data_IF_643171118585
#
_entry.id   IF_643171118585
#
_cell.length_a   1.000
_cell.length_b   1.000
_cell.length_c   1.000
_cell.angle_alpha   90.00
_cell.angle_beta   90.00
_cell.angle_gamma   90.00
#
_symmetry.space_group_name_H-M   'P 1'
#
loop_
_entity.id
_entity.type
_entity.pdbx_description
1 polymer ?
#
# COMPACT_ATOMS: atom_id res chain seq x y z
N UNK A 1 0.30 7.52 14.60
CA UNK A 1 -0.16 6.88 13.47
C UNK A 1 0.87 6.30 13.19
N UNK A 2 0.84 5.13 12.10
CA UNK A 2 2.01 4.32 11.65
C UNK A 2 2.60 4.99 10.72
N UNK A 3 3.92 4.64 10.83
CA UNK A 3 5.20 5.12 9.79
C UNK A 3 4.90 4.11 8.46
N UNK A 4 4.94 4.78 7.37
CA UNK A 4 4.41 3.85 5.98
C UNK A 4 6.19 3.86 5.26
N UNK A 5 6.67 3.07 4.98
CA UNK A 5 8.07 2.81 4.65
C UNK A 5 7.73 2.35 2.63
N UNK A 6 8.23 2.60 1.98
CA UNK A 6 7.87 2.27 0.92
C UNK A 6 9.42 2.04 0.09
N UNK A 7 10.02 0.65 -0.11
CA UNK A 7 11.15 0.92 -1.00
C UNK A 7 10.94 -0.08 -2.05
N UNK A 8 11.53 1.05 -3.17
CA UNK A 8 11.55 0.99 -4.33
C UNK A 8 12.50 -0.02 -5.20
N UNK A 9 12.71 -1.03 -5.53
CA UNK A 9 13.65 -1.68 -6.68
C UNK A 9 13.24 -1.35 -7.73
N UNK A 10 14.09 -0.22 -8.21
CA UNK A 10 14.06 0.41 -9.66
C UNK A 10 14.76 -0.55 -10.55
N UNK A 11 15.80 -1.14 -10.20
CA UNK A 11 15.89 -2.44 -11.34
C UNK A 11 14.88 -3.27 -11.54
N UNK A 12 13.70 -3.88 -11.09
CA UNK A 12 12.63 -4.44 -11.28
C UNK A 12 11.75 -3.64 -11.90
N UNK A 13 11.35 -2.65 -11.07
CA UNK A 13 10.54 -1.68 -11.36
C UNK A 13 10.77 -0.22 -11.92
N UNK A 14 10.06 0.36 -12.93
CA UNK A 14 10.13 1.89 -13.51
C UNK A 14 9.15 2.55 -13.68
N UNK A 15 8.24 3.12 -12.11
CA UNK A 15 6.99 3.33 -11.81
C UNK A 15 6.87 4.69 -12.96
N UNK A 16 5.92 4.68 -14.32
CA UNK A 16 5.55 5.55 -15.11
C UNK A 16 4.96 6.61 -14.23
N UNK A 17 4.46 6.33 -13.22
CA UNK A 17 3.69 7.70 -12.02
C UNK A 17 3.49 7.23 -11.08
N UNK A 18 4.04 7.80 -9.90
CA UNK A 18 3.65 7.85 -8.17
C UNK A 18 2.86 8.76 -8.56
N UNK A 19 1.28 8.55 -8.68
CA UNK A 19 -0.11 9.15 -7.85
C UNK A 19 0.25 8.60 -6.69
N UNK A 20 1.11 9.43 -5.67
CA UNK A 20 1.25 9.25 -4.15
C UNK A 20 0.31 10.52 -3.79
N UNK A 21 -1.12 10.07 -3.46
CA UNK A 21 -1.67 11.83 -2.58
C UNK A 21 -2.46 10.59 -1.50
N UNK A 22 -1.63 10.38 -0.59
CA UNK A 22 -1.49 9.87 0.92
C UNK A 22 -0.89 11.09 1.98
N UNK A 23 -2.30 11.53 2.67
CA UNK A 23 -2.16 12.09 3.62
C UNK A 23 -1.44 11.76 5.11
N UNK A 24 -1.05 10.26 5.26
CA UNK A 24 -0.38 10.07 6.49
C UNK A 24 1.14 9.98 6.72
N UNK A 25 2.19 9.89 7.43
CA UNK A 25 3.78 9.35 7.54
C UNK A 25 4.34 8.44 6.61
N UNK A 26 4.45 8.89 5.54
CA UNK A 26 5.09 7.99 4.22
C UNK A 26 6.67 8.24 4.17
N UNK A 27 7.77 7.54 3.95
CA UNK A 27 9.08 7.50 3.30
C UNK A 27 9.40 6.74 2.60
N UNK A 28 9.92 6.97 1.53
CA UNK A 28 10.33 6.49 0.39
C UNK A 28 12.15 5.85 0.21
N UNK A 29 12.19 4.82 0.33
CA UNK A 29 13.75 4.80 -0.46
C UNK A 29 13.62 4.19 -1.82
N UNK A 30 14.78 4.36 -2.55
CA UNK A 30 14.65 4.10 -3.79
C UNK A 30 15.70 3.85 -4.20
N UNK A 31 15.85 2.60 -4.51
CA UNK A 31 17.02 1.31 -4.82
C UNK A 31 17.74 1.71 -6.08
N UNK A 32 18.59 1.72 -6.24
CA UNK A 32 19.37 2.11 -7.78
C UNK A 32 20.41 0.62 -7.61
N UNK A 33 20.81 -0.06 -8.86
CA UNK A 33 21.74 -0.67 -9.32
C UNK A 33 22.72 0.00 -9.57
N UNK A 34 24.33 -0.63 -9.12
CA UNK A 34 25.62 0.00 -9.18
C UNK A 34 25.83 0.89 -10.63
N UNK A 35 25.06 0.18 -11.57
CA UNK A 35 25.57 0.90 -12.80
C UNK A 35 23.93 1.86 -13.52
N UNK A 36 23.21 2.10 -12.43
CA UNK A 36 22.11 2.72 -12.93
C UNK A 36 22.04 4.00 -12.85
N UNK A 37 22.81 4.76 -13.72
CA UNK A 37 22.66 6.09 -13.57
C UNK A 37 21.93 7.23 -14.19
N UNK A 38 20.93 6.43 -14.45
CA UNK A 38 19.66 7.37 -14.90
C UNK A 38 18.09 7.04 -14.11
N UNK A 39 17.24 7.85 -13.74
CA UNK A 39 16.19 7.87 -13.48
C UNK A 39 14.81 8.85 -14.05
N UNK A 40 13.89 8.00 -14.92
CA UNK A 40 12.85 8.58 -15.13
C UNK A 40 12.33 10.31 -14.64
N UNK A 41 12.76 11.03 -15.66
CA UNK A 41 12.06 13.08 -14.94
C UNK A 41 10.62 12.66 -14.18
N UNK A 42 10.01 12.16 -14.69
CA UNK A 42 8.43 11.93 -14.40
C UNK A 42 8.10 11.41 -12.77
N UNK A 43 9.09 10.60 -12.52
CA UNK A 43 9.26 9.96 -11.37
C UNK A 43 10.00 11.04 -10.01
N UNK A 44 11.02 11.38 -10.97
CA UNK A 44 11.74 12.63 -9.79
C UNK A 44 10.53 13.36 -9.24
N UNK A 45 9.98 14.29 -10.40
CA UNK A 45 9.24 15.28 -10.18
C UNK A 45 8.16 14.73 -9.17
N UNK A 46 7.74 13.73 -9.40
CA UNK A 46 6.85 13.12 -8.23
C UNK A 46 6.88 12.97 -6.78
N UNK A 47 8.20 12.06 -6.83
CA UNK A 47 9.34 12.41 -5.71
C UNK A 47 9.33 13.41 -4.82
N UNK A 48 9.61 14.44 -5.52
CA UNK A 48 9.85 15.76 -5.37
C UNK A 48 8.90 16.48 -4.41
N UNK A 49 7.65 16.30 -4.22
CA UNK A 49 7.05 16.30 -3.25
C UNK A 49 6.62 16.04 -1.89
N UNK A 50 7.35 14.75 -1.88
CA UNK A 50 8.11 14.35 -0.44
C UNK A 50 8.92 14.91 0.55
N UNK A 51 9.88 15.81 -0.49
CA UNK A 51 11.13 16.24 0.11
C UNK A 51 11.76 15.66 0.76
N UNK A 52 12.45 15.49 2.27
CA UNK A 52 13.13 14.87 3.00
C UNK A 52 12.50 13.57 3.13
N UNK A 53 11.86 12.97 2.87
CA UNK A 53 11.14 11.69 2.87
C UNK A 53 11.38 10.86 2.12
N UNK A 54 12.37 11.29 0.61
CA UNK A 54 12.53 10.78 -0.55
C UNK A 54 14.28 10.44 -0.06
N UNK A 55 14.34 9.14 -0.18
CA UNK A 55 15.65 8.60 -0.36
C UNK A 55 16.40 8.15 -0.94
N UNK A 56 17.54 8.18 -2.07
CA UNK A 56 17.55 7.38 -3.75
C UNK A 56 19.20 6.89 -2.80
N UNK A 57 19.04 5.13 -2.85
CA UNK A 57 20.21 4.82 -2.38
C UNK A 57 20.85 3.92 -3.77
N UNK A 58 22.22 4.36 -4.16
CA UNK A 58 22.61 3.59 -5.08
C UNK A 58 23.82 2.61 -4.20
N UNK A 59 23.89 1.30 -4.65
CA UNK A 59 24.22 0.05 -4.30
C UNK A 59 26.03 0.75 -4.94
N UNK A 60 27.08 -0.28 -4.38
CA UNK A 60 28.00 -0.26 -4.40
C UNK A 60 28.59 -1.56 -4.88
N UNK A 61 28.90 -1.77 -6.12
CA UNK A 61 29.39 -3.04 -6.98
C UNK A 61 27.87 -4.05 -7.44
N UNK A 62 28.49 -4.90 -7.79
CA UNK A 62 27.13 -5.98 -8.66
C UNK A 62 27.35 -7.04 -8.43
N UNK A 63 26.62 -7.57 -8.06
CA UNK A 63 25.90 -9.13 -7.86
C UNK A 63 24.75 -9.64 -8.10
N UNK A 64 24.39 -10.87 -8.25
CA UNK A 64 23.18 -11.75 -8.09
C UNK A 64 22.58 -11.13 -7.02
N UNK A 65 21.38 -11.01 -6.95
CA UNK A 65 20.34 -10.18 -5.65
C UNK A 65 21.25 -8.98 -4.94
N UNK A 66 22.23 -8.47 -5.76
CA UNK A 66 22.58 -7.38 -4.63
C UNK A 66 21.57 -6.16 -3.97
N UNK A 67 20.61 -6.01 -4.82
CA UNK A 67 19.61 -4.95 -4.24
C UNK A 67 18.82 -5.51 -3.52
N UNK A 68 18.37 -7.22 -3.63
CA UNK A 68 17.38 -7.51 -2.89
C UNK A 68 18.08 -7.37 -1.50
N UNK A 69 19.21 -7.85 -1.48
CA UNK A 69 20.03 -7.60 -0.10
C UNK A 69 20.03 -6.86 0.81
N UNK A 70 20.23 -5.48 0.15
CA UNK A 70 19.93 -3.96 0.74
C UNK A 70 18.58 -3.66 1.07
N UNK A 71 17.72 -4.11 0.36
CA UNK A 71 16.71 -3.85 0.75
C UNK A 71 16.45 -4.67 2.25
N UNK A 72 16.49 -5.96 2.01
CA UNK A 72 16.34 -6.73 3.51
C UNK A 72 17.32 -5.71 4.44
N UNK A 73 18.61 -5.44 4.45
CA UNK A 73 19.11 -4.62 5.63
C UNK A 73 18.47 -3.90 5.82
N UNK A 74 17.88 -2.76 5.29
CA UNK A 74 17.11 -1.63 5.65
C UNK A 74 15.88 -1.83 6.07
N UNK A 75 15.29 -2.88 5.51
CA UNK A 75 13.67 -3.11 6.31
C UNK A 75 14.22 -3.63 7.99
N UNK A 76 15.41 -4.66 8.07
CA UNK A 76 15.90 -4.57 9.19
C UNK A 76 16.13 -3.94 9.47
N UNK A 77 16.83 -2.55 9.43
CA UNK A 77 18.07 -1.47 10.05
C UNK A 77 16.33 -0.61 10.99
N UNK A 78 15.86 -0.11 9.73
CA UNK A 78 14.62 0.21 9.94
C UNK A 78 13.82 -0.69 10.96
N UNK A 79 13.08 -1.69 10.55
CA UNK A 79 12.27 -1.96 11.61
C UNK A 79 12.55 -1.95 13.48
N UNK A 80 14.53 -1.95 13.51
CA UNK A 80 14.84 -1.82 14.71
C UNK A 80 14.27 -0.05 15.10
N UNK A 81 14.53 0.74 14.46
CA UNK A 81 14.25 2.45 14.83
C UNK A 81 12.79 2.31 14.70
N UNK A 82 12.17 1.84 13.88
CA UNK A 82 10.49 2.31 14.09
C UNK A 82 9.95 1.00 13.66
N UNK A 83 9.67 0.18 15.40
CA UNK A 83 9.14 -1.38 15.78
C UNK A 83 7.45 -1.64 15.08
N UNK A 84 6.91 -0.16 15.15
CA UNK A 84 5.58 -0.16 14.43
C UNK A 84 5.15 0.28 12.82
N UNK A 85 6.50 0.09 12.54
CA UNK A 85 6.48 0.21 10.63
C UNK A 85 5.97 -0.50 10.07
N UNK A 86 5.27 -0.04 9.19
CA UNK A 86 4.83 -0.81 7.69
C UNK A 86 5.69 -0.89 6.59
N UNK A 87 6.21 -1.75 6.08
CA UNK A 87 6.98 -1.99 5.18
C UNK A 87 6.32 -2.22 3.62
N UNK A 88 6.56 -1.55 2.37
CA UNK A 88 6.05 -1.91 1.09
C UNK A 88 7.35 -2.03 0.38
N UNK A 89 7.56 -2.85 -0.44
CA UNK A 89 8.43 -3.46 -1.12
C UNK A 89 7.89 -3.35 -2.44
N UNK A 90 8.66 -2.39 -3.20
CA UNK A 90 7.61 -2.32 -4.74
C UNK A 90 8.48 -2.76 -5.81
N UNK A 91 8.38 -4.33 -6.02
CA UNK A 91 9.39 -5.15 -6.71
C UNK A 91 7.93 -6.15 -7.55
N UNK A 92 8.24 -6.39 -8.68
CA UNK A 92 7.91 -7.61 -9.40
C UNK A 92 8.13 -9.00 -8.67
N UNK A 93 9.77 -9.31 -8.60
CA UNK A 93 10.14 -10.05 -7.75
C UNK A 93 9.33 -10.94 -6.68
N UNK A 94 8.97 -12.12 -6.87
CA UNK A 94 8.69 -13.11 -5.82
C UNK A 94 10.32 -13.94 -5.30
N UNK A 95 10.87 -13.59 -5.30
CA UNK A 95 12.24 -13.56 -4.65
C UNK A 95 11.98 -13.33 -2.82
N UNK A 96 11.40 -11.86 -2.74
CA UNK A 96 11.11 -11.14 -1.96
C UNK A 96 10.59 -12.36 -0.84
N UNK A 97 9.23 -12.84 -1.76
CA UNK A 97 7.90 -13.41 -0.53
C UNK A 97 8.56 -13.97 0.36
N UNK A 98 9.85 -15.13 0.57
CA UNK A 98 10.09 -15.80 1.50
C UNK A 98 10.46 -15.08 2.83
N UNK A 99 11.25 -13.91 1.97
CA UNK A 99 11.64 -12.85 3.13
C UNK A 99 10.38 -12.13 3.95
N UNK A 100 9.89 -11.85 2.40
CA UNK A 100 8.10 -11.46 3.99
C UNK A 100 7.52 -12.04 4.86
N UNK A 101 7.32 -13.63 4.51
CA UNK A 101 7.23 -14.68 5.41
C UNK A 101 7.72 -14.60 6.93
N UNK A 102 9.14 -14.60 6.83
CA UNK A 102 9.95 -14.55 7.75
C UNK A 102 10.08 -13.00 9.11
N UNK A 103 9.80 -12.36 8.19
CA UNK A 103 9.45 -10.88 8.57
C UNK A 103 7.86 -11.15 9.44
N UNK A 104 6.89 -11.51 8.30
CA UNK A 104 6.06 -11.67 9.06
C UNK A 104 6.00 -12.39 10.81
N UNK A 105 6.66 -13.57 10.76
CA UNK A 105 6.88 -14.51 11.57
C UNK A 105 6.96 -13.38 13.12
N UNK A 106 8.30 -12.60 12.83
CA UNK A 106 9.13 -11.72 13.40
C UNK A 106 8.08 -10.53 13.70
N UNK A 107 6.87 -10.50 13.91
CA UNK A 107 5.90 -9.27 13.86
C UNK A 107 6.36 -8.13 12.77
N UNK A 108 7.15 -8.18 12.07
CA UNK A 108 7.39 -6.97 11.22
C UNK A 108 6.65 -7.03 10.19
N UNK A 109 5.74 -5.94 9.80
CA UNK A 109 4.69 -6.01 8.73
C UNK A 109 5.67 -5.35 7.65
N UNK A 110 5.38 -6.73 7.06
CA UNK A 110 6.26 -6.23 5.31
C UNK A 110 5.03 -6.99 4.35
N UNK A 111 4.92 -6.34 3.00
CA UNK A 111 4.42 -6.57 2.05
C UNK A 111 4.90 -6.03 0.30
N UNK A 112 5.01 -7.02 -0.36
CA UNK A 112 5.18 -6.90 -1.34
C UNK A 112 3.99 -6.45 -2.88
N UNK A 113 3.94 -5.21 -3.89
CA UNK A 113 3.26 -4.84 -4.65
C UNK A 113 4.26 -4.84 -6.05
N UNK A 114 3.78 -5.10 -7.04
CA UNK A 114 4.35 -4.47 -8.44
C UNK A 114 4.41 -3.19 -8.57
N UNK A 115 3.90 -2.40 -8.14
CA UNK A 115 3.44 -0.85 -8.54
C UNK A 115 3.33 -0.04 -7.09
N UNK A 116 3.42 1.10 -6.80
CA UNK A 116 3.29 1.99 -5.87
C UNK A 116 1.78 1.82 -5.68
N UNK A 117 1.24 2.16 -7.06
CA UNK A 117 -0.33 2.27 -6.58
C UNK A 117 -1.19 1.03 -6.22
N UNK A 118 -0.36 -0.17 -6.34
CA UNK A 118 -1.01 -1.66 -5.77
C UNK A 118 -1.26 -1.44 -4.11
N UNK A 119 -0.52 -0.74 -3.47
CA UNK A 119 -0.14 -0.36 -1.92
C UNK A 119 -2.09 -0.05 -1.89
N UNK A 120 -2.43 -0.71 -1.01
CA UNK A 120 -3.87 -0.53 -0.79
C UNK A 120 -4.07 0.61 -0.13
N UNK A 121 -3.70 1.32 0.72
CA UNK A 121 -3.82 2.93 1.57
C UNK A 121 -3.73 3.98 0.03
N UNK A 122 -2.52 3.72 -0.53
CA UNK A 122 -2.57 4.92 -2.18
C UNK A 122 -3.80 4.47 -2.97
N UNK A 123 -3.95 3.05 -3.17
CA UNK A 123 -4.82 2.87 -3.71
C UNK A 123 -6.56 3.48 -3.88
N UNK A 124 -7.01 3.62 -2.08
CA UNK A 124 -7.76 4.21 -2.04
C UNK A 124 -7.92 6.26 -1.54
N UNK A 125 -6.56 6.23 -1.48
CA UNK A 125 -6.09 7.85 -1.93
C UNK A 125 -5.98 8.27 -3.25
N UNK A 126 -5.79 7.60 -3.92
CA UNK A 126 -6.21 7.79 -5.93
C UNK A 126 -8.10 7.37 -5.88
N UNK A 127 -8.28 6.77 -5.32
CA UNK A 127 -9.45 6.55 -6.38
C UNK A 127 -10.70 7.91 -6.40
N UNK A 128 -11.06 8.29 -7.29
CA UNK A 128 -11.34 9.54 -7.76
C UNK A 128 -13.11 9.08 -8.01
N UNK A 129 -13.13 8.09 -8.65
CA UNK A 129 -14.73 7.24 -9.06
C UNK A 129 -15.31 6.25 -8.62
N UNK A 130 -16.37 6.72 -8.29
CA UNK A 130 -17.24 5.80 -7.06
C UNK A 130 -16.79 4.34 -7.35
N UNK A 131 -16.75 3.79 -8.86
CA UNK A 131 -16.96 2.08 -9.28
C UNK A 131 -14.93 1.74 -8.38
N UNK A 132 -14.11 2.92 -8.63
CA UNK A 132 -12.53 3.02 -7.79
C UNK A 132 -12.66 2.43 -6.61
N UNK A 133 -13.46 3.61 -5.77
CA UNK A 133 -13.58 3.46 -4.42
C UNK A 133 -14.15 2.17 -3.87
N UNK A 134 -14.83 1.65 -4.98
CA UNK A 134 -15.42 -0.05 -4.45
C UNK A 134 -14.20 -0.58 -4.56
N UNK A 135 -13.90 -0.90 -5.50
CA UNK A 135 -12.43 -1.76 -5.87
C UNK A 135 -11.56 -1.55 -4.65
N UNK A 136 -11.31 -0.47 -4.52
CA UNK A 136 -10.02 -0.23 -3.23
C UNK A 136 -10.82 -0.96 -2.02
N UNK A 137 -12.09 -0.42 -2.07
CA UNK A 137 -12.65 -0.68 -0.16
C UNK A 137 -12.38 -2.98 -0.60
N UNK A 138 -13.09 -3.10 -1.54
CA UNK A 138 -12.99 -4.57 -1.67
C UNK A 138 -11.81 -5.54 -1.19
N UNK A 139 -10.86 -4.43 -2.22
CA UNK A 139 -9.27 -5.50 -1.84
C UNK A 139 -9.06 -5.23 -0.13
N UNK A 140 -9.60 -4.03 0.41
CA UNK A 140 -9.10 -4.00 2.12
C UNK A 140 -10.39 -5.20 2.39
N UNK A 141 -11.51 -5.21 2.31
CA UNK A 141 -12.25 -6.31 3.12
C UNK A 141 -12.01 -7.59 2.94
N UNK A 142 -11.18 -8.41 1.95
CA UNK A 142 -10.58 -9.12 1.53
C UNK A 142 -9.60 -9.49 2.07
N UNK A 143 -8.61 -8.96 2.15
CA UNK A 143 -6.97 -8.72 3.06
C UNK A 143 -7.35 -9.02 4.28
N UNK A 144 -8.50 -8.12 5.11
CA UNK A 144 -8.80 -8.53 6.56
C UNK A 144 -10.09 -9.31 6.62
N UNK A 145 -9.64 -10.03 6.46
CA UNK A 145 -10.51 -11.54 6.83
C UNK A 145 -11.06 -11.59 8.27
N UNK A 146 -9.89 -11.30 9.19
CA UNK A 146 -10.85 -11.64 10.95
C UNK A 146 -10.97 -10.10 11.09
N UNK A 147 -11.34 -9.11 10.39
CA UNK A 147 -12.28 -7.75 11.57
C UNK A 147 -13.06 -7.38 10.62
N UNK A 148 -13.40 -7.60 9.73
CA UNK A 148 -14.83 -6.86 9.00
C UNK A 148 -15.92 -6.84 10.16
N UNK A 149 -16.38 -4.91 9.45
CA UNK A 149 -17.84 -4.28 10.49
C UNK A 149 -18.93 -5.64 10.16
N UNK A 150 -19.45 -5.16 11.55
CA UNK A 150 -20.18 -6.55 11.63
C UNK A 150 -21.99 -5.90 11.28
N UNK A 151 -21.88 -4.61 11.39
CA UNK A 151 -23.06 -3.53 11.63
C UNK A 151 -22.57 -2.34 10.36
N UNK A 152 -24.08 -2.06 10.20
CA UNK A 152 -23.85 -1.08 9.27
C UNK A 152 -23.22 0.53 9.63
N UNK A 153 -23.51 0.92 10.52
CA UNK A 153 -22.60 1.93 11.84
C UNK A 153 -21.18 1.46 11.34
N UNK A 154 -20.51 0.50 11.90
CA UNK A 154 -19.27 -0.09 11.66
C UNK A 154 -18.90 -0.06 10.40
N UNK A 155 -19.53 -0.15 9.63
CA UNK A 155 -19.17 -0.16 7.84
C UNK A 155 -18.82 0.96 7.68
N UNK A 156 -19.75 1.84 7.44
CA UNK A 156 -19.84 3.76 7.24
C UNK A 156 -18.40 4.37 7.65
N UNK A 157 -18.24 3.59 9.74
CA UNK A 157 -17.23 4.35 10.13
C UNK A 157 -15.92 4.08 9.41
N UNK A 158 -15.72 2.87 9.11
CA UNK A 158 -14.68 1.64 8.92
C UNK A 158 -14.51 2.10 7.10
N UNK A 159 -15.48 2.99 6.13
CA UNK A 159 -15.31 3.68 5.12
C UNK A 159 -14.73 5.22 4.96
N UNK A 160 -15.06 5.75 6.26
CA UNK A 160 -14.72 6.66 6.53
C UNK A 160 -13.42 7.67 6.99
N UNK A 161 -13.10 6.31 7.62
CA UNK A 161 -11.27 6.16 8.19
C UNK A 161 -10.91 5.80 6.51
N UNK A 162 -11.25 4.85 5.93
CA UNK A 162 -10.42 4.33 4.95
C UNK A 162 -10.26 5.64 3.76
N UNK A 163 -10.86 6.56 4.01
CA UNK A 163 -10.59 7.51 3.07
C UNK A 163 -10.69 9.06 3.49
N UNK A 164 -9.93 8.50 5.21
CA UNK A 164 -9.61 10.11 5.59
C UNK A 164 -10.29 10.80 5.96
N UNK A 165 -11.70 10.71 6.34
CA UNK A 165 -13.14 11.24 6.31
C UNK A 165 -12.98 12.25 5.35
N UNK A 166 -12.59 12.06 4.20
CA UNK A 166 -12.79 13.07 2.98
C UNK A 166 -14.18 12.89 2.59
N UNK A 167 -14.87 11.72 2.80
CA UNK A 167 -15.89 11.57 1.93
C UNK A 167 -17.74 12.06 2.26
N UNK A 168 -18.48 12.54 2.18
CA UNK A 168 -19.75 12.76 2.29
C UNK A 168 -20.45 11.58 2.28
N UNK A 169 -21.17 12.35 3.49
CA UNK A 169 -22.29 11.05 4.14
C UNK A 169 -23.28 10.57 2.78
N UNK A 170 -22.95 11.08 1.92
CA UNK A 170 -23.97 11.03 0.35
C UNK A 170 -23.05 10.31 -0.77
N UNK A 171 -21.67 10.23 -0.60
CA UNK A 171 -20.70 9.71 -1.16
C UNK A 171 -20.57 8.24 -0.54
N UNK A 172 -20.45 8.20 0.43
CA UNK A 172 -20.78 7.06 1.92
C UNK A 172 -21.84 5.92 1.56
N UNK A 173 -23.00 6.89 1.09
CA UNK A 173 -24.04 5.90 0.72
C UNK A 173 -24.23 4.95 -0.59
N UNK A 174 -23.12 6.05 -1.77
CA UNK A 174 -23.67 5.20 -3.00
C UNK A 174 -22.47 4.41 -2.87
N UNK A 175 -21.27 4.19 -2.56
CA UNK A 175 -20.29 3.01 -1.79
C UNK A 175 -21.53 1.94 -1.35
N UNK A 176 -21.97 2.16 -0.71
CA UNK A 176 -22.47 0.90 0.37
C UNK A 176 -23.78 0.10 -0.62
N UNK A 177 -24.17 1.31 -1.93
CA UNK A 177 -25.80 0.52 -2.54
C UNK A 177 -24.90 0.15 -3.82
N UNK A 178 -23.81 0.66 -4.09
CA UNK A 178 -22.35 -0.60 -5.43
C UNK A 178 -22.42 -1.57 -4.44
N UNK A 179 -21.73 -1.70 -3.34
CA UNK A 179 -21.49 -2.96 -2.65
C UNK A 179 -22.41 -4.05 -2.84
N UNK A 180 -23.86 -3.11 -2.50
CA UNK A 180 -25.00 -4.13 -1.89
C UNK A 180 -25.46 -4.30 -3.50
N UNK A 181 -25.46 -3.42 -4.65
CA UNK A 181 -25.69 -3.95 -6.29
C UNK A 181 -24.35 -4.69 -6.33
N UNK A 182 -23.62 -5.26 -5.85
CA UNK A 182 -22.41 -6.20 -6.83
C UNK A 182 -22.60 -7.30 -5.91
N UNK A 183 -23.50 -7.83 -5.33
CA UNK A 183 -23.88 -8.99 -4.02
C UNK A 183 -22.80 -8.76 -3.03
N UNK A 184 -21.90 -7.99 -2.60
CA UNK A 184 -20.57 -7.83 -1.85
C UNK A 184 -21.36 -8.21 -0.70
N UNK A 185 -21.96 -7.66 0.01
CA UNK A 185 -22.75 -7.25 1.22
C UNK A 185 -24.17 -7.15 1.16
N UNK A 186 -24.92 -8.06 1.76
CA UNK A 186 -26.24 -7.78 2.24
C UNK A 186 -26.49 -7.11 3.55
N UNK A 187 -27.37 -6.18 3.65
CA UNK A 187 -28.17 -5.34 5.30
C UNK A 187 -29.33 -5.96 5.12
N UNK A 188 -29.06 -6.70 6.53
CA UNK A 188 -30.90 -7.02 7.07
C UNK A 188 -30.50 -6.70 8.44
N UNK A 189 -31.38 -5.67 8.90
CA UNK A 189 -32.02 -5.57 10.80
C UNK A 189 -30.66 -4.59 11.22
N UNK A 190 -30.02 -3.64 10.12
CA UNK A 190 -28.76 -3.38 10.65
C UNK A 190 -27.20 -4.04 10.99
N UNK A 191 -27.27 -5.22 10.31
CA UNK A 191 -26.29 -6.38 10.54
C UNK A 191 -25.95 -6.76 8.93
N UNK A 192 -24.54 -6.52 8.88
CA UNK A 192 -24.01 -6.77 7.23
C UNK A 192 -23.23 -8.28 7.48
N UNK A 193 -23.82 -8.97 6.01
CA UNK A 193 -23.35 -9.73 5.61
C UNK A 193 -22.64 -9.63 4.74
N UNK A 194 -21.35 -10.41 4.52
CA UNK A 194 -20.32 -10.52 3.36
C UNK A 194 -20.83 -11.66 2.62
N UNK A 195 -20.28 -11.53 1.25
CA UNK A 195 -20.55 -12.12 0.01
C UNK A 195 -19.16 -12.02 -0.99
N UNK A 196 -17.97 -12.30 -0.10
CA UNK A 196 -16.23 -11.65 -0.26
C UNK A 196 -16.14 -12.62 -1.82
N UNK A 197 -15.50 -12.19 -3.35
CA UNK A 197 -15.17 -13.36 -4.06
C UNK A 197 -13.74 -14.28 -3.00
N UNK A 198 -13.51 -15.41 -3.62
CA UNK A 198 -12.76 -15.86 -2.72
C UNK A 198 -11.58 -15.49 -3.16
#
# INVERSE_FOLDING_TARGET
MRTNFVLVDLENVQPKSIGLSYGGPLKIKVFLGATQCKIPLEMVRALQAFGPDVEYIQMDGNGTNALDFHIAYYIGRLAAAYPDAYFHIISKDTGFDPLIKHLKAQRIFCQRSAAVTDIPMIKVANAESVPERVDALLDRLIKHKACKPRTLETLRNTIKTCFANKLSDHEIQALLDQLAQRGVIRVSEGKVVYELPA
#
